data_IF_068334134915
#
_entry.id   IF_068334134915
#
_cell.length_a   1.000
_cell.length_b   1.000
_cell.length_c   1.000
_cell.angle_alpha   90.00
_cell.angle_beta   90.00
_cell.angle_gamma   90.00
#
_symmetry.space_group_name_H-M   'P 1'
#
loop_
_entity.id
_entity.type
_entity.pdbx_description
1 polymer ?
#
# COMPACT_ATOMS: atom_id res chain seq x y z
N UNK A 1 -45.83 9.39 11.37
CA UNK A 1 -44.98 9.22 10.65
C UNK A 1 -43.23 8.91 11.42
N UNK A 2 -42.77 7.76 11.41
CA UNK A 2 -41.66 6.88 11.90
C UNK A 2 -40.55 7.44 11.69
N UNK A 3 -39.72 7.78 12.44
CA UNK A 3 -38.09 8.75 11.93
C UNK A 3 -37.55 7.90 11.31
N UNK A 4 -37.04 7.71 10.26
CA UNK A 4 -35.96 7.19 9.49
C UNK A 4 -34.51 7.45 10.36
N UNK A 5 -34.45 6.23 10.80
CA UNK A 5 -33.15 6.04 11.44
C UNK A 5 -32.12 6.15 10.51
N UNK A 6 -31.63 7.31 10.43
CA UNK A 6 -30.24 7.09 9.31
C UNK A 6 -29.26 5.77 10.71
N UNK A 7 -28.58 5.08 9.95
CA UNK A 7 -27.95 4.22 10.49
C UNK A 7 -26.58 5.35 10.53
N UNK A 8 -26.35 5.38 12.40
CA UNK A 8 -25.00 6.16 13.30
C UNK A 8 -23.56 5.04 12.61
N UNK A 9 -23.27 5.55 11.33
CA UNK A 9 -22.34 5.39 11.13
C UNK A 9 -21.12 4.65 12.21
N UNK A 10 -20.93 3.40 12.41
CA UNK A 10 -20.22 2.86 13.37
C UNK A 10 -18.56 3.18 13.03
N UNK A 11 -18.06 3.91 13.15
CA UNK A 11 -16.70 4.40 12.57
C UNK A 11 -15.56 3.37 12.89
N UNK A 12 -16.11 2.54 14.30
CA UNK A 12 -14.94 1.60 14.62
C UNK A 12 -15.37 0.18 14.35
N UNK A 13 -16.19 0.09 13.68
CA UNK A 13 -16.27 -1.31 12.24
C UNK A 13 -15.99 -1.22 10.70
N UNK A 14 -15.50 0.23 10.73
CA UNK A 14 -15.05 0.11 9.05
C UNK A 14 -14.06 0.12 8.92
N UNK A 15 -13.40 -0.30 7.93
CA UNK A 15 -11.89 -0.60 7.47
C UNK A 15 -11.73 0.04 6.24
N UNK A 16 -10.53 0.54 5.82
CA UNK A 16 -10.00 1.32 4.94
C UNK A 16 -9.10 0.57 3.98
N UNK A 17 -9.69 0.61 2.38
CA UNK A 17 -8.98 -0.24 1.24
C UNK A 17 -8.25 1.11 0.53
N UNK A 18 -6.95 0.87 0.15
CA UNK A 18 -6.34 1.66 -1.00
C UNK A 18 -5.91 0.87 -1.69
N UNK A 19 -6.55 1.23 -3.26
CA UNK A 19 -6.32 0.74 -4.60
C UNK A 19 -4.63 0.95 -5.05
N UNK A 20 -4.18 0.20 -5.96
CA UNK A 20 -2.63 0.24 -6.28
C UNK A 20 -3.12 1.50 -7.77
N UNK A 21 -1.98 1.96 -7.59
CA UNK A 21 -2.45 3.82 -8.57
C UNK A 21 -1.22 3.70 -9.45
N UNK A 22 0.07 3.44 -9.02
CA UNK A 22 1.28 3.92 -9.43
C UNK A 22 2.05 5.16 -8.68
N UNK A 23 2.06 5.89 -9.77
CA UNK A 23 3.07 6.76 -9.52
C UNK A 23 1.04 8.25 -9.18
N UNK A 24 0.20 7.84 -9.13
CA UNK A 24 -0.82 8.90 -8.58
C UNK A 24 -0.77 8.71 -7.26
N UNK A 25 0.30 7.20 -6.34
CA UNK A 25 0.38 7.12 -4.76
C UNK A 25 0.22 9.09 -4.18
N UNK A 26 0.46 9.94 -4.77
CA UNK A 26 -0.12 11.36 -4.24
C UNK A 26 -0.76 11.73 -3.63
N UNK A 27 -2.16 10.96 -4.53
CA UNK A 27 -3.15 11.44 -4.39
C UNK A 27 -3.95 10.58 -2.52
N UNK A 28 -3.06 9.37 -2.57
CA UNK A 28 -2.96 8.19 -1.44
C UNK A 28 -2.34 9.31 -0.31
N UNK A 29 -1.38 10.25 -0.16
CA UNK A 29 -1.02 10.70 0.64
C UNK A 29 -2.09 12.41 0.97
N UNK A 30 -2.72 12.74 0.31
CA UNK A 30 -3.67 13.89 0.49
C UNK A 30 -4.58 12.69 1.13
N UNK A 31 -5.24 11.73 0.75
CA UNK A 31 -6.67 10.99 1.38
C UNK A 31 -5.58 10.81 2.94
N UNK A 32 -4.57 10.07 3.70
CA UNK A 32 -4.01 9.98 4.19
C UNK A 32 -4.23 11.20 5.24
N UNK A 33 -3.59 12.12 4.87
CA UNK A 33 -3.58 13.40 5.50
C UNK A 33 -5.17 13.64 5.91
N UNK A 34 -6.40 13.71 4.89
CA UNK A 34 -7.52 13.79 5.47
C UNK A 34 -8.04 13.04 6.57
N UNK A 35 -7.90 11.53 6.20
CA UNK A 35 -8.33 10.78 7.50
C UNK A 35 -7.59 10.74 8.81
N UNK A 36 -6.31 11.49 8.66
CA UNK A 36 -5.63 11.81 10.18
C UNK A 36 -6.19 13.01 10.17
N UNK A 37 -6.77 14.01 9.80
CA UNK A 37 -7.17 15.01 10.18
C UNK A 37 -9.24 14.98 10.51
N UNK A 38 -9.48 14.51 9.85
CA UNK A 38 -10.88 14.41 9.51
C UNK A 38 -11.57 13.36 10.38
N UNK A 39 -10.93 12.30 10.49
CA UNK A 39 -11.43 10.72 10.81
C UNK A 39 -10.40 9.77 11.95
N UNK A 40 -9.60 10.48 12.44
CA UNK A 40 -8.18 9.41 13.17
C UNK A 40 -8.90 8.58 13.31
N UNK A 41 -10.22 7.95 14.16
CA UNK A 41 -10.09 6.52 14.63
C UNK A 41 -9.92 5.28 13.51
N UNK A 42 -10.21 5.37 12.16
CA UNK A 42 -10.70 4.71 11.10
C UNK A 42 -8.54 4.69 10.51
N UNK A 43 -8.12 5.28 11.58
CA UNK A 43 -6.36 4.92 11.39
C UNK A 43 -6.20 3.41 12.63
N UNK A 44 -6.78 3.41 13.18
CA UNK A 44 -7.02 2.28 14.43
C UNK A 44 -7.59 0.78 13.80
N UNK A 45 -8.39 1.22 12.56
CA UNK A 45 -9.41 -0.27 12.38
C UNK A 45 -7.90 -0.89 11.16
N UNK A 46 -8.68 -2.11 10.82
CA UNK A 46 -8.29 -2.87 9.46
C UNK A 46 -7.86 -1.77 8.22
N UNK A 47 -6.57 -2.05 7.63
CA UNK A 47 -6.37 -1.26 6.22
C UNK A 47 -5.83 -2.19 5.20
N UNK A 48 -6.50 -2.04 4.03
CA UNK A 48 -5.83 -2.87 2.93
C UNK A 48 -5.27 -2.20 2.17
N UNK A 49 -4.63 -2.71 1.36
CA UNK A 49 -3.83 -1.99 0.34
C UNK A 49 -3.16 -2.34 -0.91
N UNK A 50 -3.35 -2.26 -2.35
CA UNK A 50 -2.79 -3.25 -2.98
C UNK A 50 -1.73 -1.72 -4.04
N UNK A 51 -0.15 -2.63 -4.19
CA UNK A 51 1.00 -1.49 -4.62
C UNK A 51 0.91 -0.24 -3.68
N UNK A 52 1.02 0.66 -4.59
CA UNK A 52 1.44 2.54 -3.66
C UNK A 52 0.09 2.29 -2.79
N UNK A 53 -1.12 1.73 -2.54
CA UNK A 53 -2.36 1.79 -1.74
C UNK A 53 -1.87 0.89 -0.50
N UNK A 54 -0.74 0.00 -0.40
CA UNK A 54 -0.20 -0.69 0.14
C UNK A 54 0.74 0.31 0.95
N UNK A 55 1.52 0.92 0.35
CA UNK A 55 2.24 1.77 1.05
C UNK A 55 1.58 3.08 1.52
N UNK A 56 0.97 2.95 1.01
CA UNK A 56 -0.26 4.22 2.59
C UNK A 56 -0.71 3.53 2.62
N UNK A 57 -1.07 2.61 2.92
CA UNK A 57 -1.95 2.19 3.89
C UNK A 57 -0.73 1.93 5.24
N UNK A 58 0.50 1.39 4.73
CA UNK A 58 1.30 0.92 5.81
C UNK A 58 1.48 2.48 6.71
N UNK A 59 2.03 3.03 5.95
CA UNK A 59 2.46 4.64 6.51
C UNK A 59 1.20 5.39 7.34
N UNK A 60 -0.39 5.02 7.12
CA UNK A 60 -0.89 5.08 7.83
C UNK A 60 -0.92 4.74 9.23
N UNK A 61 -0.85 3.28 9.10
CA UNK A 61 -1.20 2.40 10.71
C UNK A 61 0.36 3.00 11.18
N UNK A 62 1.48 3.07 10.49
CA UNK A 62 2.47 3.22 11.51
C UNK A 62 2.75 4.89 11.68
N UNK A 63 1.65 5.81 11.10
CA UNK A 63 1.29 7.10 12.04
C UNK A 63 2.77 7.87 11.34
N UNK A 64 3.16 7.77 9.95
CA UNK A 64 4.39 8.26 9.28
C UNK A 64 4.17 9.30 8.92
N UNK A 65 5.09 10.45 8.79
CA UNK A 65 4.72 12.11 8.37
C UNK A 65 4.22 12.05 7.23
N UNK A 66 3.11 12.18 6.71
CA UNK A 66 2.75 12.80 5.64
C UNK A 66 3.45 13.49 4.05
N UNK A 67 3.97 14.31 4.73
CA UNK A 67 4.76 15.40 4.06
C UNK A 67 6.15 14.62 4.03
N UNK A 68 7.09 13.82 4.36
CA UNK A 68 7.87 13.29 4.43
C UNK A 68 7.53 11.90 3.07
N UNK A 69 6.57 11.37 3.75
CA UNK A 69 6.01 10.17 2.44
C UNK A 69 5.72 10.72 0.78
N UNK A 70 5.29 12.23 0.91
CA UNK A 70 4.82 12.86 -0.02
C UNK A 70 6.15 13.34 -1.04
N UNK A 71 7.50 13.92 -0.18
CA UNK A 71 8.88 13.88 -0.32
C UNK A 71 9.29 12.57 -1.41
N UNK A 72 9.33 11.90 -0.43
CA UNK A 72 10.24 10.37 -0.97
C UNK A 72 9.04 9.86 -2.38
N UNK A 73 8.18 10.01 -2.26
CA UNK A 73 6.97 9.70 -3.87
C UNK A 73 7.55 10.89 -4.83
N UNK A 74 7.42 12.29 -4.57
CA UNK A 74 7.68 13.14 -5.69
C UNK A 74 9.38 12.69 -5.68
N UNK A 75 10.56 12.78 -5.15
CA UNK A 75 11.59 12.29 -5.74
C UNK A 75 11.47 10.74 -6.39
N UNK A 76 10.91 9.74 -5.90
CA UNK A 76 10.46 8.89 -7.09
C UNK A 76 9.98 8.99 -8.26
N UNK A 77 8.99 10.13 -8.40
CA UNK A 77 8.46 10.84 -9.47
C UNK A 77 9.38 11.74 -10.58
N UNK A 78 10.18 12.15 -9.82
CA UNK A 78 11.03 13.16 -10.00
C UNK A 78 12.15 12.42 -10.85
N UNK A 79 12.81 11.38 -10.40
CA UNK A 79 13.84 10.54 -10.77
C UNK A 79 13.39 9.76 -11.95
N UNK A 80 12.38 8.92 -11.84
CA UNK A 80 11.50 8.44 -12.89
C UNK A 80 11.11 9.08 -14.27
N UNK A 81 10.59 10.86 -13.94
CA UNK A 81 10.22 11.44 -15.12
C UNK A 81 12.06 12.07 -15.48
N UNK A 82 12.80 12.11 -14.83
CA UNK A 82 14.21 12.89 -15.62
C UNK A 82 14.50 11.59 -16.12
N UNK A 83 14.51 10.48 -15.99
CA UNK A 83 14.86 9.29 -16.99
C UNK A 83 13.79 9.27 -18.17
N UNK A 84 13.27 10.06 -18.37
CA UNK A 84 11.80 10.09 -19.23
C UNK A 84 12.66 9.15 -21.44
N UNK A 85 13.47 8.99 -21.25
CA UNK A 85 14.53 8.30 -22.05
C UNK A 85 14.70 6.81 -21.97
N UNK A 86 14.26 6.58 -20.33
CA UNK A 86 15.19 5.31 -20.36
C UNK A 86 13.90 4.83 -19.00
N UNK A 87 13.10 4.06 -19.49
CA UNK A 87 11.94 3.04 -19.01
C UNK A 87 12.52 1.85 -19.76
N UNK A 88 13.72 1.73 -20.92
CA UNK A 88 14.67 0.47 -20.96
C UNK A 88 16.12 0.78 -20.22
N UNK A 89 16.37 1.81 -19.33
CA UNK A 89 17.26 1.97 -18.90
C UNK A 89 17.98 0.55 -17.97
N UNK A 90 19.37 0.02 -18.09
CA UNK A 90 19.42 -1.23 -16.72
C UNK A 90 19.56 -0.17 -15.65
N UNK A 91 19.42 1.23 -15.40
CA UNK A 91 20.27 1.31 -14.14
C UNK A 91 19.03 1.98 -13.59
N UNK A 92 18.14 1.90 -13.46
CA UNK A 92 16.84 2.50 -12.72
C UNK A 92 15.62 1.35 -12.42
N UNK A 93 16.38 1.28 -10.98
CA UNK A 93 15.81 -0.31 -10.45
C UNK A 93 14.89 0.93 -9.26
N UNK A 94 13.34 0.46 -9.78
CA UNK A 94 12.19 0.82 -9.17
C UNK A 94 12.24 0.63 -7.55
N UNK A 95 12.59 -0.67 -8.01
CA UNK A 95 11.85 -1.40 -6.73
C UNK A 95 12.75 -0.92 -5.49
N UNK A 96 14.07 -0.87 -6.35
CA UNK A 96 15.02 -0.54 -5.02
C UNK A 96 15.11 1.11 -4.64
N UNK A 97 14.34 1.65 -5.12
CA UNK A 97 13.56 3.57 -4.52
C UNK A 97 13.27 3.13 -3.85
N UNK A 98 11.74 2.02 -3.67
CA UNK A 98 10.96 1.93 -2.95
C UNK A 98 11.33 1.68 -1.82
N UNK A 99 12.11 0.13 -1.64
CA UNK A 99 13.04 0.08 -0.42
C UNK A 99 13.68 0.95 0.57
N UNK A 100 14.34 1.48 -0.45
CA UNK A 100 15.18 2.80 0.23
C UNK A 100 14.16 3.78 0.93
N UNK A 101 12.83 3.80 0.48
CA UNK A 101 11.94 4.85 0.96
C UNK A 101 11.54 4.15 2.47
N UNK A 102 11.26 3.05 2.19
CA UNK A 102 10.67 2.54 3.48
C UNK A 102 11.38 2.39 4.29
N UNK A 103 12.35 1.91 4.25
CA UNK A 103 13.40 1.87 5.07
C UNK A 103 14.09 3.35 6.07
N UNK A 104 13.95 4.05 5.07
CA UNK A 104 14.19 5.38 5.79
C UNK A 104 13.10 6.15 6.25
N UNK A 105 11.60 5.62 6.07
CA UNK A 105 10.08 6.10 6.99
C UNK A 105 9.58 5.28 7.73
N UNK A 106 9.62 4.43 7.19
CA UNK A 106 9.12 3.26 8.42
C UNK A 106 9.75 2.99 9.78
N UNK A 107 9.19 3.15 11.03
CA UNK A 107 9.41 3.15 12.27
C UNK A 107 10.50 1.52 12.68
N UNK A 108 11.15 1.20 13.49
CA UNK A 108 11.79 -0.17 13.59
C UNK A 108 10.76 -1.23 13.83
N UNK A 109 9.57 -0.64 14.71
CA UNK A 109 8.46 -1.60 15.23
C UNK A 109 7.89 -1.70 14.27
N UNK A 110 7.61 -1.18 13.18
CA UNK A 110 6.41 -1.09 12.13
C UNK A 110 6.25 -2.43 11.85
N UNK A 111 6.11 -3.62 11.83
CA UNK A 111 5.99 -4.99 11.63
C UNK A 111 4.99 -5.14 13.15
N UNK A 112 5.44 -4.52 14.33
CA UNK A 112 4.20 -4.52 15.12
C UNK A 112 2.99 -4.41 15.00
N UNK A 113 3.57 -2.63 14.57
CA UNK A 113 2.04 -2.53 14.16
C UNK A 113 1.31 -2.50 13.02
N UNK A 114 2.05 -3.24 12.44
CA UNK A 114 0.85 -3.64 10.77
C UNK A 114 0.54 -5.06 11.34
N UNK A 115 0.95 -6.03 12.07
CA UNK A 115 0.64 -7.23 12.40
C UNK A 115 -1.00 -6.79 12.81
N UNK A 116 -1.58 -7.77 11.86
CA UNK A 116 -3.37 -8.20 12.06
C UNK A 116 -3.95 -7.05 11.77
N UNK A 117 -3.35 -5.98 11.11
CA UNK A 117 -4.09 -4.82 11.22
C UNK A 117 -3.88 -4.33 9.38
N UNK A 118 -2.66 -4.13 9.25
CA UNK A 118 -2.48 -3.92 7.49
C UNK A 118 -2.59 -5.30 6.75
N UNK A 119 -3.36 -5.33 5.38
CA UNK A 119 -3.89 -6.46 4.96
C UNK A 119 -3.26 -5.95 3.57
N UNK A 120 -1.82 -6.40 2.74
CA UNK A 120 -1.27 -6.47 1.54
C UNK A 120 -1.77 -7.02 0.42
N UNK A 121 -2.24 -6.77 -0.50
CA UNK A 121 -2.78 -7.61 -1.51
C UNK A 121 -1.70 -7.98 -2.45
N UNK A 122 -0.98 -9.13 -2.51
CA UNK A 122 0.07 -9.68 -3.65
C UNK A 122 -0.71 -10.56 -4.37
N UNK A 123 0.11 -10.71 -5.45
CA UNK A 123 -0.34 -11.87 -6.69
C UNK A 123 0.74 -12.60 -6.44
N UNK A 124 0.33 -14.33 -6.48
CA UNK A 124 1.08 -15.19 -6.32
C UNK A 124 1.67 -15.41 -8.09
N UNK A 125 3.22 -15.39 -8.55
CA UNK A 125 3.44 -14.93 -10.01
C UNK A 125 3.38 -16.83 -10.08
N UNK A 126 2.66 -17.77 -9.63
CA UNK A 126 2.90 -18.96 -10.59
C UNK A 126 1.21 -19.47 -10.56
N UNK A 127 0.30 -19.05 -10.08
CA UNK A 127 -1.11 -19.39 -10.06
C UNK A 127 -1.89 -17.94 -10.57
N UNK A 128 -1.41 -16.83 -10.44
CA UNK A 128 -2.60 -15.64 -10.44
C UNK A 128 -3.00 -15.55 -9.06
N UNK A 129 -2.90 -16.17 -8.62
CA UNK A 129 -3.89 -16.34 -6.78
C UNK A 129 -3.42 -15.09 -6.11
N UNK A 130 -4.54 -14.62 -5.78
CA UNK A 130 -4.25 -13.16 -4.78
C UNK A 130 -4.01 -14.01 -2.93
N UNK A 131 -2.86 -13.39 -2.68
CA UNK A 131 -2.62 -13.35 -1.34
C UNK A 131 -2.73 -12.03 -0.39
N UNK A 132 -3.62 -12.25 0.55
CA UNK A 132 -3.58 -10.89 1.64
C UNK A 132 -2.77 -11.24 2.84
N UNK A 133 -1.32 -10.94 2.67
CA UNK A 133 -0.73 -10.65 4.02
C UNK A 133 -0.82 -9.90 4.89
N UNK A 134 -0.83 -10.31 6.03
CA UNK A 134 -1.09 -9.34 7.17
C UNK A 134 -0.70 -9.66 8.62
N UNK A 135 0.77 -10.51 8.42
CA UNK A 135 1.39 -11.09 9.66
C UNK A 135 2.89 -11.01 9.01
N UNK A 136 3.59 -10.10 9.97
CA UNK A 136 5.31 -9.90 9.89
C UNK A 136 5.67 -10.10 11.10
N UNK A 137 6.82 -10.70 11.43
CA UNK A 137 7.98 -11.28 12.18
C UNK A 137 8.93 -10.00 12.34
N UNK A 138 9.37 -9.43 11.31
CA UNK A 138 10.45 -7.84 10.98
C UNK A 138 9.73 -7.08 10.51
N UNK A 139 10.66 -5.96 10.70
CA UNK A 139 10.57 -4.84 9.73
C UNK A 139 11.14 -4.93 7.94
N UNK A 140 12.24 -6.24 8.01
CA UNK A 140 12.38 -6.40 7.04
C UNK A 140 11.06 -7.36 5.91
N UNK A 141 10.65 -8.18 6.97
CA UNK A 141 9.59 -8.71 6.37
C UNK A 141 8.62 -8.23 5.55
N UNK A 142 7.84 -7.13 6.49
CA UNK A 142 7.34 -6.30 5.95
C UNK A 142 7.33 -5.52 4.80
N UNK A 143 9.07 -5.08 4.67
CA UNK A 143 9.52 -3.77 3.34
C UNK A 143 9.38 -5.26 2.29
N UNK A 144 9.97 -6.41 2.41
CA UNK A 144 9.70 -7.44 1.67
C UNK A 144 7.93 -7.96 1.04
N UNK A 145 7.20 -8.03 1.83
CA UNK A 145 5.80 -7.65 1.27
C UNK A 145 5.13 -6.57 0.57
N UNK A 146 5.52 -5.63 1.10
CA UNK A 146 5.46 -4.48 0.34
C UNK A 146 5.85 -4.71 -1.03
N UNK A 147 7.31 -4.61 -1.35
CA UNK A 147 7.71 -4.60 -2.94
C UNK A 147 7.28 -6.02 -3.36
N UNK A 148 7.38 -6.82 -2.56
CA UNK A 148 5.70 -8.02 -3.72
C UNK A 148 5.04 -7.31 -4.59
N UNK A 149 4.09 -6.55 -3.29
CA UNK A 149 2.89 -5.66 -3.96
C UNK A 149 2.92 -5.11 -4.83
N UNK A 150 4.54 -4.20 -5.05
CA UNK A 150 4.48 -3.21 -6.04
C UNK A 150 5.48 -3.52 -7.17
N UNK A 151 5.78 -4.87 -7.23
CA UNK A 151 6.28 -5.30 -8.40
C UNK A 151 5.52 -5.79 -9.77
N UNK A 152 5.98 -4.75 -10.64
CA UNK A 152 5.18 -4.75 -11.99
C UNK A 152 6.41 -5.70 -12.79
N UNK A 153 6.07 -6.71 -13.54
CA UNK A 153 7.03 -7.70 -14.51
C UNK A 153 7.36 -6.91 -15.88
N UNK A 154 8.26 -7.21 -15.97
CA UNK A 154 9.43 -6.11 -17.14
C UNK A 154 9.36 -4.68 -16.84
N UNK A 155 8.56 -3.99 -16.41
CA UNK A 155 8.94 -2.68 -15.68
C UNK A 155 9.86 -2.51 -14.54
N UNK A 156 9.35 -3.32 -12.99
CA UNK A 156 10.60 -3.31 -12.33
C UNK A 156 11.54 -4.76 -12.60
N UNK A 157 11.90 -5.35 -13.51
CA UNK A 157 12.61 -6.36 -14.12
C UNK A 157 11.70 -7.40 -14.47
N UNK A 158 12.59 -8.65 -14.54
CA UNK A 158 12.29 -9.85 -14.75
C UNK A 158 12.13 -11.02 -14.00
N UNK A 159 12.97 -10.89 -12.76
CA UNK A 159 12.59 -11.94 -11.34
C UNK A 159 11.77 -11.07 -10.46
N UNK A 160 10.59 -11.77 -10.18
CA UNK A 160 10.09 -11.41 -8.87
C UNK A 160 10.50 -11.53 -7.55
N UNK A 161 10.47 -11.05 -6.73
CA UNK A 161 10.54 -10.83 -5.56
C UNK A 161 10.34 -12.21 -4.45
N UNK A 162 10.92 -12.61 -3.53
CA UNK A 162 9.86 -14.01 -2.79
C UNK A 162 10.12 -13.42 -1.53
N UNK A 163 8.79 -13.93 -0.93
CA UNK A 163 8.12 -14.01 0.17
C UNK A 163 7.89 -15.06 0.72
N UNK A 164 8.43 -15.65 1.71
CA UNK A 164 8.39 -16.81 2.40
C UNK A 164 8.63 -17.92 1.61
N UNK A 165 9.73 -17.78 0.09
CA UNK A 165 9.98 -18.88 -0.36
C UNK A 165 8.79 -18.93 -1.80
N UNK A 166 7.84 -18.19 -1.82
CA UNK A 166 7.21 -17.72 -2.72
C UNK A 166 7.28 -16.45 -3.26
N UNK A 167 7.65 -16.28 -4.89
CA UNK A 167 7.23 -15.63 -5.85
C UNK A 167 6.13 -14.38 -5.90
N UNK A 168 6.18 -13.40 -6.08
CA UNK A 168 4.98 -12.58 -5.96
C UNK A 168 5.51 -11.21 -6.83
N UNK A 169 4.07 -10.79 -7.33
CA UNK A 169 3.72 -9.89 -8.59
C UNK A 169 2.83 -8.84 -8.02
N UNK A 170 2.47 -7.63 -8.30
CA UNK A 170 2.09 -6.37 -8.01
C UNK A 170 0.40 -6.53 -7.86
N UNK A 171 0.13 -6.76 -6.24
CA UNK A 171 -1.79 -6.84 -6.48
C UNK A 171 -2.74 -6.11 -7.12
N UNK A 172 -2.09 -5.63 -8.05
CA UNK A 172 -2.88 -4.97 -9.36
C UNK A 172 -3.32 -6.04 -10.12
N UNK A 173 -2.68 -7.07 -10.34
CA UNK A 173 -2.69 -8.48 -11.22
C UNK A 173 -3.73 -9.28 -10.50
N UNK A 174 -4.49 -9.42 -9.36
CA UNK A 174 -5.13 -10.08 -9.25
C UNK A 174 -6.39 -9.37 -8.35
N UNK A 175 -6.25 -8.43 -7.74
CA UNK A 175 -7.42 -7.76 -6.30
C UNK A 175 -6.10 -6.50 -6.14
N UNK A 176 -6.51 -5.24 -7.15
CA UNK A 176 -6.19 -4.30 -6.98
C UNK A 176 -6.89 -3.31 -5.88
N UNK A 177 -8.28 -3.79 -5.52
CA UNK A 177 -9.10 -3.10 -3.87
C UNK A 177 -9.55 -3.83 -3.29
N UNK A 178 -8.33 -4.55 -2.38
CA UNK A 178 -8.72 -5.51 -1.85
C UNK A 178 -9.98 -5.23 -1.04
N UNK A 179 -10.81 -6.02 -0.33
CA UNK A 179 -11.88 -5.95 0.31
C UNK A 179 -12.95 -5.47 0.24
N UNK A 180 -13.31 -4.70 -1.54
CA UNK A 180 -14.08 -3.80 -1.86
C UNK A 180 -15.44 -3.88 -1.62
N UNK A 181 -15.76 -4.97 -1.62
CA UNK A 181 -17.43 -5.65 -1.68
C UNK A 181 -17.53 -6.02 0.00
N UNK A 182 -16.29 -6.32 0.84
CA UNK A 182 -16.97 -6.36 2.33
C UNK A 182 -17.39 -5.37 3.00
N UNK A 183 -18.94 -5.53 3.49
CA UNK A 183 -19.39 -4.37 4.67
C UNK A 183 -18.33 -3.55 5.54
N UNK A 184 -19.02 -2.26 5.25
CA UNK A 184 -17.98 -1.12 6.13
C UNK A 184 -16.88 -1.40 5.49
N UNK A 185 -16.21 -1.39 4.41
CA UNK A 185 -15.09 -0.68 3.36
C UNK A 185 -15.20 0.41 3.15
N UNK A 186 -14.62 1.13 3.49
CA UNK A 186 -13.74 2.89 2.64
C UNK A 186 -13.25 2.86 1.81
N UNK A 187 -13.31 2.83 0.00
CA UNK A 187 -12.54 3.01 -0.91
C UNK A 187 -12.49 4.28 -1.34
N UNK A 188 -11.33 5.26 -0.65
CA UNK A 188 -11.40 6.37 -1.03
C UNK A 188 -11.24 6.89 -2.62
N UNK A 189 -10.58 6.02 -3.45
CA UNK A 189 -10.57 6.20 -4.62
C UNK A 189 -10.46 4.67 -5.16
N UNK A 190 -11.37 4.38 -6.54
CA UNK A 190 -11.50 3.35 -7.34
C UNK A 190 -10.66 3.96 -8.42
N UNK A 191 -10.22 2.97 -9.35
CA UNK A 191 -9.30 2.98 -10.25
C UNK A 191 -9.50 1.99 -11.31
#
# INVERSE_FOLDING_TARGET
MSPVHSPILNLTQMQLSFAGCGFLCIYHAGVCAAIKEYAPQLTLNRIKGASAGAIAAAGLVCNVCMSHATSTILQIVTEARAGSLLALSPNFDVLALVRQGLEQTLPENAHILCTGRLFISATRARDYKNALISEFVSREELIEALLCSCFIPFYCGRTPPTYRGEQYIDGAFSDNQPGKWEPGTITPVQW
#
